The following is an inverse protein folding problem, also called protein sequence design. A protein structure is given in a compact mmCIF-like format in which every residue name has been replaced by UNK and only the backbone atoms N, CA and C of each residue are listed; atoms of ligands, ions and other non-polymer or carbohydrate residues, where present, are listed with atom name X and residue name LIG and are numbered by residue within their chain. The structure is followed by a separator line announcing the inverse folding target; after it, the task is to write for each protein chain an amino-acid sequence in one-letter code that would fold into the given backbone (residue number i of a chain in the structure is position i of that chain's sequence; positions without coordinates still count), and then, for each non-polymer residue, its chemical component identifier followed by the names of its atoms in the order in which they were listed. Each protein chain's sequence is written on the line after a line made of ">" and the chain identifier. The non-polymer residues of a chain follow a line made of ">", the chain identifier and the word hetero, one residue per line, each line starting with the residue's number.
data_IF_749147235447
#
_entry.id   IF_749147235447
#
_cell.length_a   1.000
_cell.length_b   1.000
_cell.length_c   1.000
_cell.angle_alpha   90.00
_cell.angle_beta   90.00
_cell.angle_gamma   90.00
#
_symmetry.space_group_name_H-M   'P 1'
#
loop_
_entity.id
_entity.type
_entity.pdbx_description
1 polymer ?
#
# COMPACT_ATOMS: atom_id res chain seq x y z
N UNK A 1 -3.03 6.70 -1.36
CA UNK A 1 -1.45 6.16 -1.68
C UNK A 1 -1.27 6.78 -2.89
N UNK A 2 -1.17 7.82 -2.96
CA UNK A 2 -0.93 8.33 -4.61
C UNK A 2 0.64 8.89 -4.38
N UNK A 3 0.98 9.09 -5.57
CA UNK A 3 2.56 9.30 -5.92
C UNK A 3 2.61 10.90 -5.26
N UNK A 4 3.59 10.93 -4.70
CA UNK A 4 3.46 12.53 -4.83
C UNK A 4 4.29 13.36 -6.11
N UNK A 5 4.80 12.65 -7.12
CA UNK A 5 5.67 12.95 -8.08
C UNK A 5 4.84 12.98 -9.39
N UNK A 6 3.84 11.75 -9.58
CA UNK A 6 2.77 11.61 -10.71
C UNK A 6 1.19 11.40 -9.99
N UNK A 7 0.69 12.63 -10.43
CA UNK A 7 -1.27 12.80 -10.09
C UNK A 7 -1.00 11.29 -10.60
N UNK A 8 -2.70 10.60 -10.19
CA UNK A 8 -3.18 9.77 -10.88
C UNK A 8 -2.36 8.16 -10.80
N UNK A 9 -1.09 7.99 -9.87
CA UNK A 9 -0.24 6.89 -9.79
C UNK A 9 -0.31 6.61 -8.17
N UNK A 10 -0.83 5.46 -7.95
CA UNK A 10 -0.74 5.04 -6.80
C UNK A 10 -0.11 3.32 -6.56
N UNK A 11 0.80 3.80 -5.53
CA UNK A 11 1.49 1.95 -4.98
C UNK A 11 0.74 1.27 -3.83
N UNK A 12 0.78 0.23 -3.48
CA UNK A 12 0.15 -0.51 -2.28
C UNK A 12 1.19 -1.41 -2.28
N UNK A 13 0.98 -2.39 -1.01
CA UNK A 13 1.44 -3.64 -0.90
C UNK A 13 3.41 -3.83 -0.58
N UNK A 14 3.74 -4.92 -1.04
CA UNK A 14 5.14 -4.85 -0.61
C UNK A 14 6.28 -4.62 -1.71
N UNK A 15 5.34 -4.08 -3.03
CA UNK A 15 6.06 -2.94 -3.82
C UNK A 15 6.54 -1.60 -3.48
N UNK A 16 5.93 -1.32 -2.10
CA UNK A 16 6.35 -0.57 -1.04
C UNK A 16 7.36 -0.61 -0.31
N UNK A 17 8.37 0.11 0.57
CA UNK A 17 9.52 0.24 1.58
C UNK A 17 8.96 0.18 2.62
N UNK A 18 8.02 -1.34 2.81
CA UNK A 18 7.65 -1.36 4.10
C UNK A 18 7.76 -2.66 4.46
N UNK A 19 8.08 -3.74 5.67
CA UNK A 19 8.23 -4.61 6.32
C UNK A 19 7.55 -4.81 7.44
N UNK A 20 6.75 -5.49 7.82
CA UNK A 20 6.69 -6.03 9.10
C UNK A 20 7.09 -7.57 9.25
N UNK A 21 7.15 -7.84 10.83
CA UNK A 21 7.47 -9.13 11.13
C UNK A 21 6.50 -10.45 10.76
N UNK A 22 7.46 -11.72 10.83
CA UNK A 22 6.71 -12.75 10.76
C UNK A 22 5.27 -12.71 11.46
N UNK A 23 4.01 -12.84 11.23
CA UNK A 23 2.67 -13.51 11.74
C UNK A 23 1.55 -12.31 11.20
N UNK A 24 1.80 -12.10 9.47
CA UNK A 24 0.97 -12.23 8.53
C UNK A 24 0.61 -10.25 8.84
N UNK A 25 1.52 -9.29 9.15
CA UNK A 25 1.50 -8.30 9.17
C UNK A 25 2.01 -7.87 7.56
N UNK A 26 2.65 -8.39 6.92
CA UNK A 26 2.67 -8.09 5.53
C UNK A 26 1.24 -8.46 4.78
N UNK A 27 0.61 -9.60 4.90
CA UNK A 27 -0.47 -9.83 4.37
C UNK A 27 -1.65 -8.95 4.88
N UNK A 28 -2.03 -8.65 6.16
CA UNK A 28 -2.30 -6.92 6.43
C UNK A 28 -2.32 -6.05 6.17
N UNK A 29 -1.28 -5.41 5.82
CA UNK A 29 -0.25 -4.21 5.11
C UNK A 29 -0.92 -4.02 3.90
N UNK A 30 -0.81 -5.03 2.86
CA UNK A 30 -1.32 -5.44 2.03
C UNK A 30 -2.67 -5.25 1.50
N UNK A 31 -3.88 -5.83 2.67
CA UNK A 31 -5.28 -5.40 1.95
C UNK A 31 -5.40 -4.40 2.63
N UNK A 32 -4.68 -3.47 3.89
CA UNK A 32 -5.45 -2.34 4.19
C UNK A 32 -4.29 -1.17 3.33
N UNK A 33 -3.72 -1.51 2.60
CA UNK A 33 -3.08 -0.14 1.72
C UNK A 33 -3.77 -0.63 0.48
N UNK A 34 -4.27 -1.50 -0.02
CA UNK A 34 -4.82 -1.40 -1.07
C UNK A 34 -5.96 -1.28 -1.14
N UNK A 35 -6.86 -1.40 0.22
CA UNK A 35 -8.31 -0.58 0.48
C UNK A 35 -7.76 0.82 0.20
N UNK A 36 -7.19 1.34 1.01
CA UNK A 36 -6.64 3.13 0.74
C UNK A 36 -6.27 3.32 -0.35
N UNK A 37 -5.91 2.66 -0.93
CA UNK A 37 -5.40 2.65 -2.55
C UNK A 37 -6.70 3.13 -3.31
N UNK A 38 -6.97 2.30 -3.28
CA UNK A 38 -8.84 2.35 -4.28
C UNK A 38 -9.71 3.10 -3.54
N UNK A 39 -9.74 3.80 -2.15
CA UNK A 39 -11.19 4.51 -2.09
C UNK A 39 -10.57 5.68 -2.14
N UNK A 40 -9.14 6.10 -2.43
CA UNK A 40 -8.39 7.68 -2.92
C UNK A 40 -8.47 7.78 -4.68
N UNK A 41 -8.81 6.40 -5.05
CA UNK A 41 -8.99 6.76 -7.12
C UNK A 41 -10.42 7.73 -6.44
#
# INVERSE_FOLDING_TARGET
>A
MESKKHKGLYFTGEVLDVDGDRGGFNLHFAWVSGIRAGKSV
#
